data_IF_947660933656
#
_entry.id   IF_947660933656
#
_cell.length_a   1.000
_cell.length_b   1.000
_cell.length_c   1.000
_cell.angle_alpha   90.00
_cell.angle_beta   90.00
_cell.angle_gamma   90.00
#
_symmetry.space_group_name_H-M   'P 1'
#
loop_
_entity.id
_entity.type
_entity.pdbx_description
1 polymer ?
#
# COMPACT_ATOMS: atom_id res chain seq x y z
N UNK A 1 8.53 27.84 15.09
CA UNK A 1 7.66 27.70 14.10
C UNK A 1 7.46 29.00 13.42
N UNK A 2 8.43 28.63 12.31
CA UNK A 2 8.49 29.17 10.86
C UNK A 2 7.74 28.51 9.29
N UNK A 3 6.91 28.74 9.55
CA UNK A 3 6.00 28.44 8.40
C UNK A 3 6.84 29.40 7.22
N UNK A 4 7.85 29.03 6.33
CA UNK A 4 7.91 29.33 4.72
C UNK A 4 7.12 28.41 4.08
N UNK A 5 6.35 29.29 3.53
CA UNK A 5 5.68 28.79 2.62
C UNK A 5 6.57 28.74 0.99
N UNK A 6 6.85 27.68 0.55
CA UNK A 6 7.56 27.25 -0.11
C UNK A 6 6.61 27.14 -1.24
N UNK A 7 6.59 27.65 -1.84
CA UNK A 7 5.83 28.01 -3.57
C UNK A 7 5.82 27.05 -4.41
N UNK A 8 4.80 26.30 -4.07
CA UNK A 8 4.65 24.80 -4.65
C UNK A 8 4.82 25.10 -6.81
N UNK A 9 5.67 26.17 -6.82
CA UNK A 9 5.36 26.47 -8.59
C UNK A 9 6.21 25.71 -9.10
N UNK A 10 7.08 25.29 -8.38
CA UNK A 10 8.25 25.13 -8.90
C UNK A 10 8.59 23.13 -9.57
N UNK A 11 8.21 22.62 -8.61
CA UNK A 11 8.33 21.18 -8.77
C UNK A 11 7.87 20.07 -9.46
N UNK A 12 6.51 20.88 -10.64
CA UNK A 12 5.73 20.56 -11.54
C UNK A 12 5.69 20.49 -13.11
N UNK A 13 6.99 21.47 -13.80
CA UNK A 13 7.12 22.01 -14.78
C UNK A 13 9.10 21.41 -15.16
N UNK A 14 9.28 20.36 -14.61
CA UNK A 14 10.24 19.66 -15.24
C UNK A 14 10.12 18.26 -16.07
N UNK A 15 9.87 18.81 -17.36
CA UNK A 15 9.90 17.87 -18.20
C UNK A 15 11.35 17.92 -18.38
N UNK A 16 11.96 17.30 -18.02
CA UNK A 16 13.51 16.11 -18.38
C UNK A 16 13.42 15.56 -17.24
N UNK A 17 13.41 14.21 -16.54
CA UNK A 17 14.00 13.43 -15.51
C UNK A 17 15.15 13.17 -15.72
N UNK A 18 15.90 14.46 -15.52
CA UNK A 18 17.62 14.50 -15.74
C UNK A 18 17.59 15.84 -14.78
N UNK A 19 18.32 15.55 -13.35
CA UNK A 19 18.54 16.48 -12.32
C UNK A 19 19.78 15.66 -11.34
N UNK A 20 20.47 16.78 -10.59
CA UNK A 20 20.71 16.26 -8.97
C UNK A 20 20.27 17.20 -8.37
N UNK A 21 20.55 16.31 -7.05
CA UNK A 21 20.22 16.81 -5.82
C UNK A 21 21.41 17.08 -4.53
N UNK A 22 21.99 18.54 -4.63
CA UNK A 22 23.32 18.13 -3.38
C UNK A 22 23.42 18.60 -1.97
N UNK A 23 24.01 17.62 -1.31
CA UNK A 23 23.71 17.47 0.41
C UNK A 23 24.88 16.40 0.85
N UNK A 24 24.55 16.17 2.52
CA UNK A 24 24.66 15.32 2.77
C UNK A 24 23.19 14.01 2.84
N UNK A 25 24.34 12.66 1.72
CA UNK A 25 23.38 11.73 1.72
C UNK A 25 23.91 10.70 2.36
N UNK A 26 22.60 9.83 2.49
CA UNK A 26 22.82 8.33 3.27
C UNK A 26 21.29 8.24 2.83
N UNK A 27 21.88 6.39 2.93
CA UNK A 27 21.49 5.40 2.75
C UNK A 27 22.37 3.57 3.22
N UNK A 28 21.25 2.71 3.40
CA UNK A 28 21.52 1.71 3.66
C UNK A 28 22.41 0.92 2.17
N UNK A 29 23.38 0.33 2.30
CA UNK A 29 24.21 -0.21 0.97
C UNK A 29 23.78 -1.86 1.30
N UNK A 30 23.72 -2.34 2.61
CA UNK A 30 22.93 -3.65 3.13
C UNK A 30 21.86 -3.72 4.65
N UNK A 31 22.21 -5.14 5.27
CA UNK A 31 21.13 -4.46 6.54
C UNK A 31 22.30 -4.02 7.72
N UNK A 32 23.62 -4.42 7.07
CA UNK A 32 24.98 -4.02 7.86
C UNK A 32 25.26 -2.91 8.20
N UNK A 33 25.49 -2.01 6.99
CA UNK A 33 26.11 -1.08 6.39
C UNK A 33 25.03 -0.02 6.26
N UNK A 34 25.54 1.33 6.65
CA UNK A 34 25.19 2.95 6.23
C UNK A 34 26.13 3.65 5.34
N UNK A 35 26.05 4.11 4.28
CA UNK A 35 26.79 5.13 4.01
C UNK A 35 26.56 5.78 3.82
N UNK A 36 27.47 7.36 3.87
CA UNK A 36 27.22 8.85 4.03
C UNK A 36 28.11 9.34 3.05
N UNK A 37 27.82 10.00 2.66
CA UNK A 37 28.71 11.10 1.00
C UNK A 37 28.14 12.50 1.93
N UNK A 38 29.17 13.63 2.44
CA UNK A 38 29.41 14.27 2.44
C UNK A 38 29.25 15.51 1.29
N UNK A 39 28.73 16.66 1.38
CA UNK A 39 29.15 17.29 -0.23
C UNK A 39 29.03 16.60 -1.29
N UNK A 40 27.67 16.21 -1.84
CA UNK A 40 27.97 14.82 -2.56
C UNK A 40 26.65 15.43 -3.13
N UNK A 41 26.59 14.63 -4.65
CA UNK A 41 25.27 14.30 -5.59
C UNK A 41 24.66 13.23 -5.62
N UNK A 42 23.42 13.08 -5.36
CA UNK A 42 22.45 12.03 -6.54
C UNK A 42 21.67 12.52 -7.09
N UNK A 43 21.55 11.76 -8.44
CA UNK A 43 21.23 12.10 -9.89
C UNK A 43 20.52 11.45 -9.95
N UNK A 44 19.56 11.54 -10.60
CA UNK A 44 18.13 11.46 -11.06
C UNK A 44 17.81 11.35 -12.74
N UNK A 45 17.84 10.51 -13.45
CA UNK A 45 17.48 10.35 -14.62
C UNK A 45 16.60 9.38 -14.56
N UNK A 46 15.66 10.21 -15.19
CA UNK A 46 13.87 9.30 -15.59
C UNK A 46 13.37 8.58 -14.89
N UNK A 47 13.51 9.33 -13.38
CA UNK A 47 13.10 8.84 -12.10
C UNK A 47 13.80 7.82 -11.48
N UNK A 48 14.85 7.58 -11.94
CA UNK A 48 15.70 6.50 -11.18
C UNK A 48 17.20 6.94 -10.77
N UNK A 49 17.51 6.36 -9.81
CA UNK A 49 18.91 7.09 -9.41
C UNK A 49 19.86 6.55 -10.26
N UNK A 50 20.64 7.48 -10.56
CA UNK A 50 21.27 6.99 -11.74
C UNK A 50 22.74 7.02 -11.22
N UNK A 51 22.87 7.31 -9.40
CA UNK A 51 24.30 7.32 -8.80
C UNK A 51 24.31 8.47 -7.79
N UNK A 52 25.57 7.93 -6.82
CA UNK A 52 25.91 9.17 -5.47
C UNK A 52 27.36 9.20 -6.30
N UNK A 53 27.43 10.86 -6.54
CA UNK A 53 28.59 11.29 -6.90
C UNK A 53 29.61 12.42 -5.89
N UNK A 54 30.56 12.34 -5.58
CA UNK A 54 31.34 13.07 -5.04
C UNK A 54 31.56 14.76 -5.70
N UNK A 55 31.76 14.17 -7.12
CA UNK A 55 31.94 15.65 -8.05
C UNK A 55 30.76 14.69 -9.15
N UNK A 56 30.18 15.62 -9.58
CA UNK A 56 29.69 15.16 -10.84
C UNK A 56 30.42 14.64 -12.27
N UNK A 57 30.16 13.49 -12.78
CA UNK A 57 30.44 13.11 -13.71
C UNK A 57 30.74 13.67 -15.48
N UNK A 58 31.27 14.44 -16.04
CA UNK A 58 31.19 14.83 -17.31
C UNK A 58 29.92 14.99 -18.51
N UNK A 59 29.26 13.81 -17.95
CA UNK A 59 27.30 13.48 -18.71
C UNK A 59 26.78 14.35 -17.82
N UNK A 60 27.06 14.49 -16.66
CA UNK A 60 25.89 15.59 -15.95
C UNK A 60 26.46 16.54 -15.49
N UNK A 61 27.74 17.74 -15.65
CA UNK A 61 28.19 18.67 -15.13
C UNK A 61 26.92 19.87 -15.88
N UNK A 62 25.66 19.45 -16.75
CA UNK A 62 25.17 20.75 -17.21
C UNK A 62 24.02 20.35 -16.53
N UNK A 63 23.35 19.71 -16.02
CA UNK A 63 22.15 19.23 -15.90
C UNK A 63 22.22 19.90 -14.25
N UNK A 64 20.65 20.42 -14.02
CA UNK A 64 20.09 21.00 -13.45
C UNK A 64 20.52 20.58 -12.20
N UNK A 65 21.13 21.37 -11.35
CA UNK A 65 21.59 20.81 -9.42
C UNK A 65 20.34 21.93 -8.53
N UNK A 66 19.83 21.09 -7.81
CA UNK A 66 19.24 21.53 -6.33
C UNK A 66 20.33 21.52 -5.05
N UNK A 67 20.91 22.43 -4.25
CA UNK A 67 21.37 22.62 -3.10
C UNK A 67 20.42 22.61 -1.85
N UNK A 68 20.45 21.48 -1.68
CA UNK A 68 19.64 20.92 0.41
C UNK A 68 20.37 21.59 0.82
N UNK A 69 21.09 22.24 0.84
CA UNK A 69 21.79 22.91 1.99
C UNK A 69 22.65 21.81 3.00
N UNK A 70 22.02 22.18 4.25
CA UNK A 70 22.37 21.03 5.34
C UNK A 70 21.29 20.26 5.60
N UNK A 71 20.49 20.05 4.72
CA UNK A 71 19.65 18.97 4.79
C UNK A 71 20.40 17.27 4.76
N UNK A 72 19.75 16.65 5.09
CA UNK A 72 20.05 15.11 5.08
C UNK A 72 19.25 14.88 3.82
N UNK A 73 19.67 14.28 2.74
CA UNK A 73 18.89 13.40 1.36
C UNK A 73 19.20 11.58 1.93
N UNK A 74 18.14 11.66 2.24
CA UNK A 74 17.95 10.20 1.97
C UNK A 74 16.93 9.36 1.41
N UNK A 75 16.86 7.65 0.99
CA UNK A 75 15.92 7.04 0.32
C UNK A 75 14.39 7.66 1.09
N UNK A 76 13.33 7.58 0.09
CA UNK A 76 11.93 7.78 0.32
C UNK A 76 11.96 5.72 1.65
N UNK A 77 10.72 6.25 2.50
CA UNK A 77 10.49 4.91 3.03
C UNK A 77 9.21 4.15 2.01
N UNK A 78 9.36 2.97 2.59
CA UNK A 78 8.38 2.14 2.48
C UNK A 78 7.64 1.66 3.43
N UNK A 79 5.96 1.58 3.23
CA UNK A 79 5.22 0.78 3.85
C UNK A 79 4.38 0.03 3.62
N UNK A 80 4.88 -0.88 4.51
CA UNK A 80 4.62 -2.59 3.86
C UNK A 80 2.76 -2.55 4.28
N UNK A 81 2.28 -2.05 5.01
CA UNK A 81 0.70 -2.39 5.32
C UNK A 81 0.30 -0.64 5.89
N UNK A 82 -0.69 -0.14 5.37
CA UNK A 82 -1.78 0.59 5.42
C UNK A 82 -3.19 0.23 5.19
N UNK A 83 -3.83 1.32 5.71
CA UNK A 83 -5.36 1.01 5.38
C UNK A 83 -6.06 2.19 4.58
N UNK A 84 -6.48 2.27 3.74
CA UNK A 84 -6.65 4.00 3.40
C UNK A 84 -7.65 4.23 3.65
N UNK A 85 -8.54 3.42 4.18
CA UNK A 85 -10.46 4.04 4.56
C UNK A 85 -10.41 4.30 6.00
N UNK A 86 -9.07 4.07 6.44
CA UNK A 86 -9.18 3.83 8.18
C UNK A 86 -8.77 5.49 8.04
N UNK A 87 -7.94 5.96 7.35
CA UNK A 87 -7.07 7.36 7.79
C UNK A 87 -8.48 8.42 8.22
N UNK A 88 -9.41 7.98 7.51
CA UNK A 88 -10.74 9.17 8.14
C UNK A 88 -11.06 9.08 9.46
N UNK A 89 -10.97 7.97 10.16
CA UNK A 89 -11.15 7.50 11.29
C UNK A 89 -9.98 7.36 12.00
N UNK A 90 -8.63 7.31 12.40
CA UNK A 90 -7.71 7.35 12.66
C UNK A 90 -7.28 7.39 14.33
N UNK A 91 -6.80 7.13 15.20
CA UNK A 91 -6.64 7.69 16.42
C UNK A 91 -8.32 7.33 17.25
N UNK A 92 -9.55 7.04 16.47
CA UNK A 92 -10.77 6.47 16.99
C UNK A 92 -10.63 5.11 17.95
N UNK A 93 -11.74 4.90 18.90
CA UNK A 93 -11.61 3.36 19.86
C UNK A 93 -9.88 2.79 20.05
N UNK A 94 -8.99 3.53 20.14
CA UNK A 94 -8.00 2.82 20.56
C UNK A 94 -8.01 1.96 22.04
N UNK A 95 -8.71 2.02 22.44
CA UNK A 95 -8.85 1.55 24.07
C UNK A 95 -9.49 0.70 23.99
N UNK A 96 -10.05 -0.02 22.38
CA UNK A 96 -10.75 -1.38 22.28
C UNK A 96 -9.69 -2.42 21.54
N UNK A 97 -10.17 -3.70 22.16
CA UNK A 97 -9.78 -4.55 21.54
C UNK A 97 -9.67 -5.04 20.12
N UNK A 98 -9.36 -5.62 19.41
CA UNK A 98 -9.28 -5.61 17.96
C UNK A 98 -10.69 -5.75 17.33
N UNK A 99 -11.41 -7.00 17.75
CA UNK A 99 -12.51 -7.59 17.14
C UNK A 99 -13.91 -6.46 17.71
N UNK A 100 -13.84 -5.97 18.73
CA UNK A 100 -14.70 -5.08 19.31
C UNK A 100 -14.24 -4.03 18.44
N UNK A 101 -13.19 -3.10 18.15
CA UNK A 101 -12.78 -2.53 17.60
C UNK A 101 -13.22 -2.37 16.21
N UNK A 102 -12.98 -3.31 15.24
CA UNK A 102 -13.36 -4.01 13.63
C UNK A 102 -14.87 -3.64 13.86
N UNK A 103 -15.80 -4.58 14.59
CA UNK A 103 -17.53 -4.48 14.63
C UNK A 103 -18.18 -3.00 15.11
N UNK A 104 -17.43 -2.41 15.83
CA UNK A 104 -18.07 -1.20 16.13
C UNK A 104 -17.62 0.31 15.82
N UNK A 105 -16.31 0.15 14.78
CA UNK A 105 -15.63 1.53 14.56
C UNK A 105 -15.38 1.12 13.06
N UNK A 106 -14.55 0.01 12.74
CA UNK A 106 -13.49 -0.02 11.57
C UNK A 106 -14.97 -0.38 10.65
N UNK A 107 -15.73 -1.68 10.43
CA UNK A 107 -16.71 -2.12 10.26
C UNK A 107 -17.69 -1.41 9.22
N UNK A 108 -18.53 -0.28 10.32
CA UNK A 108 -19.27 0.32 10.51
C UNK A 108 -18.92 1.81 9.06
N UNK A 109 -17.77 2.35 9.54
CA UNK A 109 -16.93 3.29 8.77
C UNK A 109 -16.46 2.84 7.70
N UNK A 110 -15.72 1.48 7.06
CA UNK A 110 -15.17 1.18 5.93
C UNK A 110 -16.80 0.97 4.89
N UNK A 111 -17.82 1.16 5.26
CA UNK A 111 -19.20 0.64 4.69
C UNK A 111 -19.48 1.73 3.96
N UNK A 112 -19.00 3.24 4.48
CA UNK A 112 -19.14 4.88 3.94
C UNK A 112 -19.04 3.98 2.51
N UNK A 113 -17.73 4.23 2.28
CA UNK A 113 -16.89 4.05 0.89
C UNK A 113 -17.48 3.36 -0.32
N UNK A 114 -18.75 2.49 0.20
CA UNK A 114 -19.97 2.57 -0.70
C UNK A 114 -20.40 3.86 -1.71
N UNK A 115 -20.41 4.90 -0.75
CA UNK A 115 -20.48 5.77 -1.68
C UNK A 115 -19.17 6.75 -1.78
N UNK A 116 -19.60 7.14 -3.35
CA UNK A 116 -18.26 7.82 -4.15
C UNK A 116 -18.15 9.29 -3.89
N UNK A 117 -18.68 10.08 -3.35
CA UNK A 117 -18.84 11.04 -2.56
C UNK A 117 -17.59 11.42 -1.45
N UNK A 118 -18.53 10.11 -0.99
CA UNK A 118 -17.51 10.53 0.76
C UNK A 118 -16.48 9.77 0.57
N UNK A 119 -15.99 8.18 -0.50
CA UNK A 119 -14.48 7.66 -0.81
C UNK A 119 -13.80 8.95 -1.87
N UNK A 120 -14.18 9.59 -2.74
CA UNK A 120 -13.62 10.85 -2.70
C UNK A 120 -12.96 11.82 -1.92
N UNK A 121 -13.92 12.39 -1.01
CA UNK A 121 -13.47 13.44 0.01
C UNK A 121 -11.98 12.78 1.16
N UNK A 122 -12.79 11.49 1.27
CA UNK A 122 -11.83 10.76 2.35
C UNK A 122 -10.40 10.55 1.65
N UNK A 123 -10.27 9.93 0.25
CA UNK A 123 -9.08 10.03 -0.02
C UNK A 123 -8.60 10.72 -0.31
N UNK A 124 -8.74 11.83 -1.08
CA UNK A 124 -8.00 13.27 -1.16
C UNK A 124 -7.46 13.42 -0.25
N UNK A 125 -7.70 13.80 1.34
CA UNK A 125 -7.00 13.54 2.04
C UNK A 125 -5.72 12.95 2.49
N UNK A 126 -6.33 11.73 2.30
CA UNK A 126 -5.66 10.45 2.93
C UNK A 126 -4.00 10.51 1.56
N UNK A 127 -4.30 10.79 0.05
CA UNK A 127 -3.67 10.84 -0.03
C UNK A 127 -2.57 12.19 -0.64
N UNK A 128 -3.24 13.32 -0.53
CA UNK A 128 -2.53 14.25 -0.26
C UNK A 128 -1.44 14.27 1.03
N UNK A 129 -1.70 14.17 2.43
CA UNK A 129 -1.16 13.95 3.43
C UNK A 129 0.25 12.42 3.40
N UNK A 130 -0.12 11.69 2.50
CA UNK A 130 0.93 10.61 2.30
C UNK A 130 1.82 11.00 1.37
N UNK A 131 1.31 12.03 0.36
CA UNK A 131 2.22 12.19 -0.94
C UNK A 131 3.29 13.52 -0.04
N UNK A 132 2.88 14.21 1.05
CA UNK A 132 3.60 14.78 1.55
C UNK A 132 4.41 14.30 3.08
N UNK A 133 4.50 13.01 3.22
CA UNK A 133 4.75 12.01 4.00
C UNK A 133 6.55 11.47 3.80
N UNK A 134 7.44 11.25 4.14
CA UNK A 134 8.19 10.48 3.61
C UNK A 134 8.15 9.20 3.48
N UNK A 135 6.98 8.72 3.34
CA UNK A 135 6.60 7.38 2.17
C UNK A 135 6.14 7.72 0.94
N UNK A 136 7.02 6.78 0.27
CA UNK A 136 7.43 6.99 -1.16
C UNK A 136 6.83 5.65 -1.76
N UNK A 137 6.58 4.77 -1.26
CA UNK A 137 6.43 3.44 -2.19
C UNK A 137 5.46 2.80 -0.86
N UNK A 138 4.25 2.15 -0.83
CA UNK A 138 3.14 1.84 -0.40
C UNK A 138 2.78 0.83 -0.18
N UNK A 139 2.09 -0.20 0.72
CA UNK A 139 1.61 -1.49 0.25
C UNK A 139 -0.40 -0.77 0.83
N UNK A 140 -1.41 -1.10 0.08
CA UNK A 140 -2.54 -0.65 0.54
C UNK A 140 -3.65 -1.30 0.32
N UNK A 141 -4.04 -1.46 1.80
CA UNK A 141 -5.80 -2.04 1.83
C UNK A 141 -6.55 -0.98 1.21
N UNK A 142 -7.38 -1.28 0.09
CA UNK A 142 -8.10 -0.17 0.01
C UNK A 142 -9.74 -1.13 0.71
N UNK A 143 -11.01 -0.69 -0.05
CA UNK A 143 -12.03 -1.03 0.52
C UNK A 143 -12.97 -2.50 -0.33
N UNK A 144 -13.58 -3.47 0.32
CA UNK A 144 -14.54 -4.08 -0.88
C UNK A 144 -15.11 -3.83 -1.82
N UNK A 145 -15.44 -2.43 -1.93
CA UNK A 145 -16.32 -1.57 -3.12
C UNK A 145 -15.24 -1.08 -4.06
N UNK A 146 -15.36 -1.88 -5.58
CA UNK A 146 -14.11 -1.93 -6.05
C UNK A 146 -14.48 -0.47 -7.19
N UNK A 147 -15.43 0.20 -7.38
CA UNK A 147 -15.30 1.81 -8.02
C UNK A 147 -14.57 2.78 -6.76
N UNK A 148 -15.06 2.54 -5.41
CA UNK A 148 -14.33 3.36 -4.57
C UNK A 148 -12.54 3.08 -4.75
N UNK A 149 -11.96 1.59 -4.72
CA UNK A 149 -10.62 0.85 -4.83
C UNK A 149 -9.90 1.86 -6.02
N UNK A 150 -10.73 1.56 -7.17
CA UNK A 150 -10.20 2.13 -8.71
C UNK A 150 -10.09 3.25 -8.59
N UNK A 151 -11.13 4.34 -7.81
CA UNK A 151 -10.83 5.92 -7.78
C UNK A 151 -9.63 5.67 -6.47
N UNK A 152 -9.79 5.30 -5.71
CA UNK A 152 -7.99 5.25 -4.83
C UNK A 152 -7.30 5.29 -5.65
N UNK A 153 -7.16 4.20 -6.54
CA UNK A 153 -5.77 3.61 -7.67
C UNK A 153 -5.44 4.77 -8.35
N UNK A 154 -6.51 5.53 -9.10
CA UNK A 154 -6.31 6.65 -9.86
C UNK A 154 -5.93 8.01 -9.45
N UNK A 155 -6.33 8.04 -8.19
CA UNK A 155 -5.78 9.43 -7.43
C UNK A 155 -4.09 8.86 -7.19
N UNK A 156 -3.82 7.47 -6.47
CA UNK A 156 -2.63 7.30 -6.62
C UNK A 156 -1.77 7.45 -7.34
N UNK A 157 -1.86 6.52 -8.63
CA UNK A 157 -1.38 7.05 -10.10
C UNK A 157 -0.94 8.50 -10.07
N UNK A 158 -1.68 9.98 -10.16
CA UNK A 158 -1.66 11.12 -10.76
C UNK A 158 -0.48 11.86 -8.93
N UNK A 159 -0.59 10.75 -8.09
CA UNK A 159 0.35 11.38 -6.89
C UNK A 159 1.63 11.34 -7.16
N UNK A 160 2.48 10.59 -8.00
CA UNK A 160 3.75 9.75 -8.36
C UNK A 160 4.14 8.89 -7.47
N UNK A 161 3.60 8.41 -6.60
CA UNK A 161 3.23 7.35 -5.54
C UNK A 161 3.99 6.09 -5.87
N UNK A 162 5.04 5.16 -5.74
CA UNK A 162 4.59 3.86 -5.91
C UNK A 162 4.07 3.26 -5.30
N UNK A 163 2.70 2.32 -5.55
CA UNK A 163 2.35 2.02 -4.37
C UNK A 163 1.26 0.47 -5.32
N UNK A 164 1.23 -0.45 -3.82
CA UNK A 164 -0.24 -1.52 -4.41
C UNK A 164 -1.15 -1.68 -3.15
N UNK A 165 -2.04 -1.56 -4.16
CA UNK A 165 -3.57 -1.44 -3.83
C UNK A 165 -4.33 -2.74 -3.72
N UNK A 166 -5.03 -3.10 -2.82
CA UNK A 166 -5.71 -4.39 -3.02
C UNK A 166 -7.02 -3.73 -2.52
N UNK A 167 -8.26 -4.26 -3.77
CA UNK A 167 -9.42 -4.70 -3.02
C UNK A 167 -9.67 -5.43 -2.22
N UNK A 168 -10.43 -5.14 -0.86
CA UNK A 168 -10.21 -6.16 0.03
C UNK A 168 -11.68 -7.62 -0.32
N UNK A 169 -11.17 -8.44 -0.03
CA UNK A 169 -12.24 -9.74 -0.52
C UNK A 169 -13.01 -10.34 0.98
N UNK A 170 -13.48 -10.25 1.25
CA UNK A 170 -14.37 -10.89 2.65
C UNK A 170 -15.71 -11.33 2.13
N UNK A 171 -16.14 -12.48 2.53
CA UNK A 171 -17.06 -13.06 2.01
C UNK A 171 -18.13 -13.58 3.89
N UNK A 172 -17.79 -13.23 4.69
CA UNK A 172 -18.13 -13.90 5.85
C UNK A 172 -17.43 -12.63 6.86
N UNK A 173 -18.57 -13.10 8.25
CA UNK A 173 -17.96 -12.37 9.51
C UNK A 173 -17.80 -10.82 9.39
N UNK A 174 -18.19 -10.05 7.89
CA UNK A 174 -18.34 -8.62 8.28
C UNK A 174 -19.90 -8.28 8.74
N UNK A 175 -19.64 -6.92 8.61
CA UNK A 175 -21.29 -6.16 8.52
C UNK A 175 -22.11 -6.36 7.23
N UNK A 176 -23.54 -6.69 7.53
CA UNK A 176 -23.94 -6.84 6.23
C UNK A 176 -23.80 -5.77 5.05
N UNK A 177 -23.60 -4.68 5.62
CA UNK A 177 -22.77 -3.74 4.60
C UNK A 177 -21.89 -3.61 4.04
N UNK A 178 -21.01 -4.74 4.61
CA UNK A 178 -19.43 -4.71 4.11
C UNK A 178 -18.90 -6.31 3.85
N UNK A 179 -19.84 -7.09 3.44
CA UNK A 179 -19.68 -8.28 3.24
C UNK A 179 -19.97 -8.11 1.89
N UNK A 180 -19.42 -9.19 1.47
CA UNK A 180 -19.69 -9.38 -0.35
C UNK A 180 -20.78 -10.90 -0.35
N UNK A 181 -21.67 -10.75 -1.63
CA UNK A 181 -22.63 -11.97 -1.24
C UNK A 181 -22.06 -12.94 -1.23
N UNK A 182 -21.14 -13.84 -1.78
CA UNK A 182 -20.65 -15.03 -2.37
C UNK A 182 -19.12 -15.26 -2.20
N UNK A 183 -18.32 -16.14 -1.96
CA UNK A 183 -16.86 -16.63 -2.69
C UNK A 183 -17.03 -16.12 -4.23
N UNK A 184 -17.73 -16.78 -5.00
CA UNK A 184 -17.80 -16.40 -6.64
C UNK A 184 -18.24 -15.09 -6.93
N UNK A 185 -18.92 -14.60 -6.20
CA UNK A 185 -19.33 -12.93 -6.52
C UNK A 185 -18.11 -12.75 -6.53
N UNK A 186 -17.18 -12.80 -4.71
CA UNK A 186 -16.25 -12.06 -4.49
C UNK A 186 -14.81 -12.02 -5.64
N UNK A 187 -14.33 -13.44 -5.66
CA UNK A 187 -13.86 -13.70 -6.82
C UNK A 187 -14.20 -13.16 -8.58
N UNK A 188 -15.39 -13.48 -8.77
CA UNK A 188 -15.45 -12.25 -10.26
C UNK A 188 -15.44 -10.88 -10.15
N UNK A 189 -15.48 -10.36 -9.21
CA UNK A 189 -15.92 -8.68 -8.83
C UNK A 189 -14.05 -8.59 -8.64
N UNK A 190 -13.15 -9.54 -8.49
CA UNK A 190 -11.94 -9.72 -8.09
C UNK A 190 -11.35 -9.84 -9.81
N UNK A 191 -11.36 -10.39 -10.19
CA UNK A 191 -10.78 -10.58 -11.90
C UNK A 191 -11.54 -9.59 -12.83
N UNK A 192 -12.76 -8.98 -12.32
CA UNK A 192 -12.96 -7.99 -13.11
C UNK A 192 -12.20 -6.67 -12.61
N UNK A 193 -12.09 -6.69 -11.59
CA UNK A 193 -11.16 -5.21 -11.34
C UNK A 193 -9.53 -5.60 -12.00
N UNK A 194 -9.08 -7.02 -11.85
CA UNK A 194 -7.54 -7.23 -12.62
C UNK A 194 -7.65 -7.11 -13.69
N UNK A 195 -8.55 -7.48 -14.52
CA UNK A 195 -8.70 -7.32 -16.39
C UNK A 195 -9.04 -5.36 -16.53
N UNK A 196 -9.94 -4.91 -15.43
CA UNK A 196 -9.85 -3.19 -15.93
C UNK A 196 -8.53 -2.26 -15.16
N UNK A 197 -7.78 -2.73 -14.89
CA UNK A 197 -6.53 -2.66 -13.98
C UNK A 197 -5.22 -2.33 -15.02
N UNK A 198 -5.26 -3.62 -16.00
CA UNK A 198 -4.02 -3.92 -16.56
C UNK A 198 -4.07 -2.98 -17.99
N UNK A 199 -2.64 -2.41 -17.83
CA UNK A 199 -2.02 -1.37 -18.36
C UNK A 199 -2.86 0.12 -18.43
N UNK A 200 -3.32 0.30 -17.19
CA UNK A 200 -4.34 1.32 -17.03
C UNK A 200 -3.18 2.12 -16.34
N UNK A 201 -2.36 1.82 -15.19
CA UNK A 201 -1.49 2.33 -14.05
C UNK A 201 0.20 1.88 -14.41
N UNK A 202 1.04 3.07 -14.42
CA UNK A 202 2.46 2.85 -14.25
C UNK A 202 3.17 2.65 -13.18
N UNK A 203 2.57 2.96 -11.81
CA UNK A 203 2.96 3.33 -11.00
C UNK A 203 2.35 2.27 -9.29
N UNK A 204 1.13 2.61 -10.32
CA UNK A 204 0.06 1.80 -9.23
C UNK A 204 -0.72 0.75 -9.63
N UNK A 205 0.24 -0.56 -8.52
CA UNK A 205 -0.17 -2.12 -8.98
C UNK A 205 -1.35 -2.73 -8.28
N UNK A 206 -2.32 -3.88 -8.79
CA UNK A 206 -2.76 -4.24 -7.72
C UNK A 206 -2.66 -5.50 -6.97
N UNK A 207 -2.63 -5.82 -6.18
CA UNK A 207 -2.41 -6.85 -4.93
C UNK A 207 -3.74 -7.98 -4.48
N UNK A 208 -3.42 -8.75 -4.43
CA UNK A 208 -4.73 -9.49 -4.43
C UNK A 208 -4.61 -9.37 -2.49
N UNK A 209 -5.81 -9.39 -1.62
CA UNK A 209 -6.42 -8.78 -0.57
C UNK A 209 -7.20 -9.28 0.08
N UNK A 210 -7.03 -10.87 0.05
CA UNK A 210 -8.47 -12.00 1.83
C UNK A 210 -7.89 -10.72 2.98
N UNK A 211 -9.03 -10.23 3.20
CA UNK A 211 -8.70 -9.08 4.38
C UNK A 211 -8.00 -9.64 5.77
N UNK A 212 -8.44 -10.86 5.90
CA UNK A 212 -7.72 -11.81 7.07
C UNK A 212 -8.13 -13.54 6.98
N UNK A 213 -8.19 -14.71 7.21
CA UNK A 213 -8.79 -15.53 7.60
C UNK A 213 -10.06 -15.68 8.15
N UNK A 214 -10.38 -14.62 9.58
CA UNK A 214 -11.84 -14.96 9.90
C UNK A 214 -12.85 -14.60 8.84
N UNK A 215 -12.40 -13.18 7.81
CA UNK A 215 -13.26 -12.97 7.15
C UNK A 215 -13.59 -13.56 5.42
N UNK A 216 -12.89 -14.37 5.38
CA UNK A 216 -12.77 -15.14 4.18
C UNK A 216 -13.01 -16.56 4.57
N UNK A 217 -13.84 -17.11 3.91
CA UNK A 217 -14.36 -18.83 3.31
C UNK A 217 -13.34 -19.45 3.36
N UNK A 218 -13.57 -21.00 3.00
CA UNK A 218 -12.49 -21.93 2.17
C UNK A 218 -12.59 -21.71 1.31
N UNK A 219 -13.88 -21.50 0.60
CA UNK A 219 -14.46 -21.49 -0.84
C UNK A 219 -13.79 -20.26 -0.99
N UNK A 220 -13.94 -18.88 -0.74
CA UNK A 220 -13.18 -17.81 -1.11
C UNK A 220 -11.27 -17.81 -1.52
N UNK A 221 -11.08 -18.71 -0.34
CA UNK A 221 -9.39 -18.10 -0.10
C UNK A 221 -9.07 -19.41 -1.54
N UNK A 222 -9.72 -20.24 -1.44
CA UNK A 222 -9.51 -21.45 -2.57
C UNK A 222 -9.71 -20.65 -4.31
N UNK A 223 -10.24 -19.58 -4.45
CA UNK A 223 -10.94 -18.84 -5.59
C UNK A 223 -9.65 -18.00 -5.32
N UNK A 224 -9.42 -17.34 -4.60
CA UNK A 224 -8.01 -16.55 -4.49
C UNK A 224 -6.72 -16.89 -4.99
N UNK A 225 -6.52 -18.09 -4.46
CA UNK A 225 -5.68 -19.07 -4.70
C UNK A 225 -5.35 -19.11 -6.12
N UNK A 226 -6.43 -19.55 -7.01
CA UNK A 226 -6.61 -19.71 -8.48
C UNK A 226 -6.13 -18.70 -9.28
N UNK A 227 -6.35 -17.10 -8.57
CA UNK A 227 -6.25 -16.03 -9.26
C UNK A 227 -5.06 -15.11 -8.71
N UNK A 228 -4.48 -15.72 -7.86
CA UNK A 228 -3.47 -15.43 -8.05
C UNK A 228 -1.79 -16.10 -8.85
N UNK A 229 -2.25 -17.73 -9.00
CA UNK A 229 -1.42 -18.18 -9.84
C UNK A 229 -2.12 -17.66 -11.61
N UNK A 230 -3.21 -17.63 -11.75
CA UNK A 230 -3.67 -16.96 -12.97
C UNK A 230 -2.91 -15.75 -13.26
N UNK A 231 -3.21 -14.57 -12.57
CA UNK A 231 -2.44 -13.15 -12.73
C UNK A 231 -1.05 -12.70 -12.39
N UNK A 232 -0.69 -13.77 -11.79
CA UNK A 232 0.54 -13.91 -11.31
C UNK A 232 0.97 -12.27 -10.13
N UNK A 233 0.21 -12.14 -9.12
CA UNK A 233 0.25 -11.08 -8.54
C UNK A 233 0.66 -11.41 -6.95
N UNK A 234 1.32 -10.62 -6.31
CA UNK A 234 1.47 -10.53 -4.88
C UNK A 234 0.21 -10.95 -4.29
N UNK A 235 0.28 -11.20 -2.85
CA UNK A 235 -0.39 -11.23 -1.86
C UNK A 235 -0.34 -10.18 -0.65
N UNK A 236 -1.27 -9.73 -0.35
CA UNK A 236 -0.78 -9.01 1.29
C UNK A 236 -2.57 -9.49 2.41
N UNK A 237 -2.41 -9.67 3.18
CA UNK A 237 -3.15 -10.17 4.48
C UNK A 237 -2.79 -9.90 5.92
N UNK A 238 -3.69 -9.82 6.90
CA UNK A 238 -3.55 -9.70 8.46
C UNK A 238 -3.03 -11.44 8.55
N UNK A 239 -1.80 -11.11 9.68
CA UNK A 239 -1.37 -12.29 10.21
C UNK A 239 -0.98 -12.20 11.45
N UNK A 240 -2.11 -13.00 13.12
CA UNK A 240 -1.77 -13.20 14.25
C UNK A 240 -1.55 -11.50 15.31
N UNK A 241 -2.62 -10.82 14.51
CA UNK A 241 -2.48 -9.75 15.01
C UNK A 241 -3.17 -9.25 16.65
N UNK A 242 -3.94 -10.21 16.92
CA UNK A 242 -4.47 -10.38 18.04
C UNK A 242 -4.81 -11.61 18.82
N UNK A 243 -4.53 -11.87 19.60
CA UNK A 243 -4.82 -13.39 21.07
C UNK A 243 -6.13 -13.67 20.44
N UNK A 244 -7.52 -12.64 20.34
CA UNK A 244 -8.91 -13.15 19.74
C UNK A 244 -8.51 -13.74 18.41
N UNK A 245 -8.11 -12.83 18.06
CA UNK A 245 -8.11 -13.56 16.29
C UNK A 245 -7.40 -14.58 16.16
N UNK A 246 -6.41 -15.13 16.73
CA UNK A 246 -5.53 -16.34 16.44
C UNK A 246 -6.55 -17.47 17.38
N UNK A 247 -7.79 -17.37 18.76
CA UNK A 247 -8.39 -18.42 19.08
C UNK A 247 -9.33 -18.55 18.06
N UNK A 248 -9.63 -17.29 17.58
CA UNK A 248 -10.98 -17.48 16.24
C UNK A 248 -10.73 -18.39 14.82
N UNK A 249 -9.04 -18.27 14.55
CA UNK A 249 -8.72 -18.75 13.27
C UNK A 249 -8.63 -20.26 13.91
N UNK A 250 -8.26 -20.43 14.97
CA UNK A 250 -8.37 -22.25 15.35
C UNK A 250 -9.67 -22.40 15.05
N UNK A 251 -10.57 -22.00 15.83
CA UNK A 251 -11.84 -22.36 15.57
C UNK A 251 -12.46 -22.78 14.15
N UNK A 252 -11.96 -21.90 13.42
CA UNK A 252 -12.52 -21.54 12.26
C UNK A 252 -11.35 -22.38 10.79
N UNK A 253 -10.45 -22.73 11.59
CA UNK A 253 -9.91 -23.36 10.28
C UNK A 253 -9.10 -24.55 11.03
N UNK A 254 -9.92 -25.96 11.44
CA UNK A 254 -9.54 -26.88 12.91
C UNK A 254 -8.13 -27.82 12.02
N UNK A 255 -7.91 -27.76 10.66
CA UNK A 255 -7.31 -28.40 10.04
C UNK A 255 -5.92 -27.67 10.22
N UNK A 256 -5.74 -26.49 10.27
CA UNK A 256 -4.96 -25.44 9.92
C UNK A 256 -3.19 -26.23 11.47
N UNK A 257 -2.45 -26.17 11.18
CA UNK A 257 -1.24 -26.53 12.20
C UNK A 257 -0.99 -25.10 13.19
N UNK A 258 -1.17 -24.11 12.51
CA UNK A 258 -1.19 -22.89 13.13
C UNK A 258 -1.52 -21.55 11.57
N UNK A 259 -1.59 -19.87 12.50
CA UNK A 259 -2.71 -18.88 11.48
C UNK A 259 -2.22 -19.34 10.20
N UNK A 260 -0.95 -19.16 9.83
CA UNK A 260 -0.04 -19.42 8.53
C UNK A 260 -0.46 -20.09 7.91
N UNK A 261 -0.74 -21.09 8.25
CA UNK A 261 -0.95 -22.66 7.81
C UNK A 261 -2.66 -22.37 7.03
N UNK A 262 -3.46 -21.28 7.81
CA UNK A 262 -4.94 -21.63 7.16
C UNK A 262 -5.12 -20.51 6.02
N UNK A 263 -3.07 -19.76 5.40
CA UNK A 263 -3.39 -19.46 4.03
C UNK A 263 -2.50 -20.76 2.91
N UNK A 264 -1.79 -21.11 3.49
CA UNK A 264 -0.91 -21.72 2.87
C UNK A 264 -1.51 -22.94 2.42
N UNK A 265 -2.61 -23.40 2.65
CA UNK A 265 -3.22 -24.08 2.31
C UNK A 265 -3.65 -23.92 1.19
N UNK A 266 -4.28 -22.64 0.74
CA UNK A 266 -4.88 -22.45 -0.14
C UNK A 266 -3.39 -21.97 -1.26
N UNK A 267 -2.43 -21.87 -1.40
CA UNK A 267 -1.33 -21.05 -1.88
C UNK A 267 -1.35 -19.98 -1.40
N UNK A 268 -1.66 -19.08 -0.75
CA UNK A 268 -1.69 -17.79 -0.03
C UNK A 268 -0.74 -17.16 0.84
N UNK A 269 0.31 -18.20 0.74
CA UNK A 269 1.54 -18.10 2.26
C UNK A 269 2.89 -18.33 1.40
N UNK A 270 3.38 -17.26 0.30
CA UNK A 270 5.01 -17.39 0.01
C UNK A 270 4.80 -18.42 -1.07
N UNK A 271 3.70 -18.41 -2.05
CA UNK A 271 3.56 -19.70 -3.00
C UNK A 271 4.25 -19.19 -4.45
N UNK A 272 3.17 -18.75 -5.53
CA UNK A 272 3.80 -18.08 -6.50
C UNK A 272 4.22 -17.19 -6.55
N UNK A 273 3.78 -16.32 -5.92
CA UNK A 273 3.80 -14.47 -5.66
C UNK A 273 4.25 -14.42 -4.35
N UNK A 274 5.43 -13.19 -4.08
CA UNK A 274 5.68 -12.87 -2.90
C UNK A 274 4.22 -12.07 -2.10
N UNK A 275 4.49 -12.55 -0.50
CA UNK A 275 3.05 -12.37 0.05
C UNK A 275 3.74 -11.35 1.46
N UNK A 276 2.63 -10.27 1.37
CA UNK A 276 2.77 -9.64 2.83
C UNK A 276 1.68 -10.05 3.66
N UNK A 277 1.87 -10.29 4.95
CA UNK A 277 1.60 -10.52 6.31
C UNK A 277 1.43 -9.82 7.09
N UNK A 278 1.01 -8.84 7.49
CA UNK A 278 0.80 -7.75 8.62
C UNK A 278 0.87 -8.25 9.80
N UNK A 279 1.44 -7.76 11.03
CA UNK A 279 1.68 -8.22 12.06
C UNK A 279 2.63 -9.32 12.39
#
# INVERSE_FOLDING_TARGET
YASSHITQKGWFDMKKDLYALKGTICYSKNQKELVFHEDSYVVCENGLCAGVFSQLPEEYKSIPVEDMGDRLIIPGFTDLHLHAPQYAYRGTGMDLELLDWLNTITFPQEARYADLDYAKKAYSIFVDDLKHSFTTRACIFATLHRPATELLMDMLEKSGLATMVGKVNMDRNGAPELQEESAQASAQDTRQWLEESKGRYDHTYPILTPRFTPSCTDKLMTELGKIQREYHIPVQSHLSENFGEIAWVKELCPTSRFYGDAYDMFGLFGGACPTIMAH
#
